data_IF_722459135689
#
_entry.id   IF_722459135689
#
_cell.length_a   1.000
_cell.length_b   1.000
_cell.length_c   1.000
_cell.angle_alpha   90.00
_cell.angle_beta   90.00
_cell.angle_gamma   90.00
#
_symmetry.space_group_name_H-M   'P 1'
#
loop_
_entity.id
_entity.type
_entity.pdbx_description
1 polymer ?
#
# COMPACT_ATOMS: atom_id res chain seq x y z
N UNK A 1 47.66 -46.26 -56.36
CA UNK A 1 47.48 -46.59 -58.22
C UNK A 1 46.21 -47.72 -58.50
N UNK A 2 46.21 -47.25 -59.08
CA UNK A 2 44.29 -47.77 -59.78
C UNK A 2 44.98 -49.22 -60.70
N UNK A 3 43.62 -49.59 -60.92
CA UNK A 3 42.37 -48.95 -61.71
C UNK A 3 40.92 -49.29 -61.43
N UNK A 4 39.93 -48.41 -61.72
CA UNK A 4 38.96 -48.38 -62.85
C UNK A 4 38.16 -50.08 -63.33
N UNK A 5 37.14 -49.86 -63.60
CA UNK A 5 36.05 -48.94 -64.30
C UNK A 5 34.82 -49.89 -64.07
N UNK A 6 33.72 -49.06 -64.23
CA UNK A 6 32.25 -49.21 -65.00
C UNK A 6 31.43 -50.34 -64.98
N UNK A 7 30.73 -51.03 -64.75
CA UNK A 7 29.50 -51.62 -65.00
C UNK A 7 28.18 -50.86 -64.83
N UNK A 8 27.50 -50.40 -66.29
CA UNK A 8 26.46 -49.83 -67.21
C UNK A 8 25.32 -49.88 -65.76
N UNK A 9 24.56 -48.71 -65.01
CA UNK A 9 24.01 -48.12 -66.66
C UNK A 9 23.63 -48.89 -67.97
N UNK A 10 22.16 -48.87 -67.51
CA UNK A 10 20.66 -48.67 -68.73
C UNK A 10 20.10 -50.44 -68.13
N UNK A 11 18.95 -50.47 -67.74
CA UNK A 11 17.97 -50.55 -67.78
C UNK A 11 16.74 -49.83 -67.39
N UNK A 12 16.73 -48.61 -67.90
CA UNK A 12 15.36 -47.71 -67.47
C UNK A 12 14.16 -48.79 -68.24
N UNK A 13 13.22 -48.37 -67.88
CA UNK A 13 11.69 -48.34 -68.34
C UNK A 13 10.92 -49.37 -68.88
N UNK A 14 9.51 -49.48 -67.79
CA UNK A 14 8.12 -49.93 -67.74
C UNK A 14 7.75 -50.46 -66.41
N UNK A 15 6.71 -50.87 -65.83
CA UNK A 15 5.27 -50.27 -66.23
C UNK A 15 5.22 -48.77 -64.85
N UNK A 16 5.03 -47.83 -64.49
CA UNK A 16 3.17 -47.27 -64.91
C UNK A 16 2.34 -48.43 -64.25
N UNK A 17 1.72 -48.49 -63.30
CA UNK A 17 0.23 -47.79 -62.82
C UNK A 17 -0.35 -47.66 -61.90
N UNK A 18 -0.67 -46.57 -60.85
CA UNK A 18 -1.63 -46.47 -60.24
C UNK A 18 -2.26 -46.82 -58.44
N UNK A 19 -2.74 -44.96 -58.36
CA UNK A 19 -3.39 -45.23 -56.74
C UNK A 19 -2.16 -45.48 -55.49
N UNK A 20 -1.51 -44.94 -54.92
CA UNK A 20 -2.83 -44.41 -53.45
C UNK A 20 -2.84 -43.54 -53.16
N UNK A 21 -3.52 -41.94 -53.14
CA UNK A 21 -3.86 -40.94 -52.37
C UNK A 21 -2.59 -40.31 -51.57
N UNK A 22 -2.67 -38.90 -51.36
CA UNK A 22 -1.59 -37.95 -50.31
C UNK A 22 -2.65 -37.85 -49.36
N UNK A 23 -2.45 -38.81 -47.87
CA UNK A 23 -2.82 -38.44 -47.04
C UNK A 23 -2.91 -37.31 -46.14
N UNK A 24 -2.95 -35.99 -46.72
CA UNK A 24 -2.65 -34.97 -46.24
C UNK A 24 -3.16 -34.56 -44.78
N UNK A 25 -3.04 -35.46 -44.17
CA UNK A 25 -3.86 -34.85 -42.65
C UNK A 25 -2.89 -33.91 -42.26
N UNK A 26 -3.32 -32.56 -42.56
CA UNK A 26 -3.20 -31.23 -41.97
C UNK A 26 -3.39 -31.14 -40.66
N UNK A 27 -2.34 -31.54 -39.97
CA UNK A 27 -2.08 -31.48 -38.57
C UNK A 27 -2.64 -29.68 -38.77
N UNK A 28 -3.88 -29.14 -38.64
CA UNK A 28 -4.21 -27.82 -37.32
C UNK A 28 -4.03 -28.15 -35.81
N UNK A 29 -2.36 -28.12 -35.71
CA UNK A 29 -2.36 -27.94 -34.54
C UNK A 29 -2.82 -26.25 -34.24
N UNK A 30 -3.96 -26.84 -33.47
CA UNK A 30 -4.53 -25.55 -32.87
C UNK A 30 -4.27 -24.77 -31.72
N UNK A 31 -2.90 -24.21 -32.42
CA UNK A 31 -2.54 -23.13 -31.14
C UNK A 31 -3.62 -22.29 -30.44
N UNK A 32 -4.04 -23.18 -29.28
CA UNK A 32 -4.81 -22.20 -28.78
C UNK A 32 -3.86 -20.85 -28.13
N UNK A 33 -3.64 -20.10 -28.53
CA UNK A 33 -3.08 -18.79 -28.01
C UNK A 33 -3.95 -17.78 -26.64
N UNK A 34 -3.57 -18.68 -25.96
CA UNK A 34 -4.23 -18.17 -24.67
C UNK A 34 -3.14 -16.50 -25.01
N UNK A 35 -4.06 -15.79 -25.24
CA UNK A 35 -3.79 -14.55 -24.62
C UNK A 35 -3.91 -14.15 -22.98
N UNK A 36 -2.83 -14.44 -22.54
CA UNK A 36 -2.45 -14.09 -21.39
C UNK A 36 -3.12 -12.86 -21.41
N UNK A 37 -3.64 -11.78 -21.44
CA UNK A 37 -3.78 -10.71 -20.39
C UNK A 37 -3.51 -10.33 -19.18
N UNK A 38 -2.12 -10.27 -19.22
CA UNK A 38 -1.66 -9.18 -18.09
C UNK A 38 -2.27 -7.93 -18.24
N UNK A 39 -3.22 -8.13 -17.39
CA UNK A 39 -4.23 -6.42 -17.02
C UNK A 39 -3.00 -6.09 -15.99
N UNK A 40 -2.22 -5.55 -16.57
CA UNK A 40 -1.36 -4.51 -15.75
C UNK A 40 -1.93 -3.42 -14.97
N UNK A 41 -2.75 -3.60 -14.33
CA UNK A 41 -3.85 -2.17 -13.36
C UNK A 41 -2.46 -1.69 -13.27
N UNK A 42 -2.18 -0.52 -13.83
CA UNK A 42 -2.00 0.79 -13.01
C UNK A 42 -2.36 1.31 -12.17
N UNK A 43 -2.49 1.48 -11.44
CA UNK A 43 -3.25 1.45 -10.30
C UNK A 43 -2.28 2.96 -9.89
N UNK A 44 -2.72 3.79 -10.62
CA UNK A 44 -1.99 5.24 -10.34
C UNK A 44 -2.63 5.68 -8.81
N UNK A 45 -2.09 5.01 -8.21
CA UNK A 45 -2.05 5.68 -6.52
C UNK A 45 -1.41 7.47 -6.74
N UNK A 46 -3.02 7.68 -6.58
CA UNK A 46 -2.76 9.54 -6.48
C UNK A 46 -2.59 9.82 -4.86
N UNK A 47 -0.93 9.75 -4.98
CA UNK A 47 -0.19 10.48 -3.71
C UNK A 47 -0.07 11.77 -3.16
N UNK A 48 -0.85 12.31 -4.12
CA UNK A 48 -1.66 13.79 -3.89
C UNK A 48 -2.98 13.65 -2.92
N UNK A 49 -3.49 12.67 -3.23
CA UNK A 49 -4.94 13.26 -2.86
C UNK A 49 -5.10 12.07 -1.05
N UNK A 50 -4.10 11.30 -1.08
CA UNK A 50 -3.93 10.96 0.08
C UNK A 50 -2.68 11.74 1.16
N UNK A 51 -2.28 12.59 0.35
CA UNK A 51 -1.54 13.43 1.64
C UNK A 51 -2.41 14.80 1.59
N UNK A 52 -3.38 15.42 0.89
CA UNK A 52 -4.81 16.28 0.93
C UNK A 52 -5.45 15.90 2.09
N UNK A 53 -6.13 14.39 2.36
CA UNK A 53 -6.56 13.57 3.09
C UNK A 53 -6.00 13.73 4.63
N UNK A 54 -4.43 13.48 4.51
CA UNK A 54 -3.75 13.43 5.24
C UNK A 54 -3.71 15.07 6.38
N UNK A 55 -3.29 16.03 5.66
CA UNK A 55 -3.18 17.34 5.91
C UNK A 55 -4.56 17.54 6.47
N UNK A 56 -5.77 17.54 6.22
CA UNK A 56 -7.03 17.79 6.62
C UNK A 56 -7.16 16.75 7.69
N UNK A 57 -7.02 15.71 7.83
CA UNK A 57 -7.03 15.07 9.02
C UNK A 57 -5.99 15.97 10.28
N UNK A 58 -5.60 15.76 10.25
CA UNK A 58 -4.24 16.51 10.79
C UNK A 58 -4.61 18.16 11.01
N UNK A 59 -4.86 18.40 10.31
CA UNK A 59 -5.41 19.80 10.60
C UNK A 59 -7.00 19.87 11.46
N UNK A 60 -7.53 18.97 11.15
CA UNK A 60 -8.59 19.14 12.01
C UNK A 60 -8.23 18.68 13.56
N UNK A 61 -7.35 17.60 13.72
CA UNK A 61 -7.42 16.84 14.82
C UNK A 61 -6.58 17.99 15.88
N UNK A 62 -6.07 18.74 15.02
CA UNK A 62 -4.80 19.90 15.63
C UNK A 62 -5.34 21.43 16.23
N UNK A 63 -6.18 21.39 14.61
CA UNK A 63 -6.81 22.87 15.62
C UNK A 63 -8.10 23.07 15.86
N UNK A 64 -9.07 24.26 16.22
CA UNK A 64 -10.45 24.47 17.27
C UNK A 64 -11.63 23.43 16.36
N UNK A 65 -11.24 24.05 14.54
CA UNK A 65 -12.13 23.85 13.77
C UNK A 65 -13.24 22.34 13.62
N UNK A 66 -14.41 22.77 13.40
CA UNK A 66 -15.30 21.49 13.42
C UNK A 66 -14.42 20.49 12.29
N UNK A 67 -14.97 19.37 12.48
CA UNK A 67 -14.61 18.28 11.08
C UNK A 67 -14.90 18.64 10.26
N UNK A 68 -13.44 17.91 9.34
CA UNK A 68 -14.02 18.24 7.86
C UNK A 68 -14.57 16.80 8.02
N UNK A 69 -15.55 17.64 6.48
CA UNK A 69 -16.42 16.83 6.31
C UNK A 69 -16.33 15.47 5.14
N UNK A 70 -16.29 13.94 5.65
CA UNK A 70 -15.40 13.06 4.67
C UNK A 70 -16.07 14.05 3.32
N UNK A 71 -15.11 13.82 2.88
CA UNK A 71 -14.56 14.48 0.94
C UNK A 71 -15.84 13.65 0.03
N UNK A 72 -17.09 14.36 0.25
CA UNK A 72 -18.69 14.01 -0.33
C UNK A 72 -18.07 13.36 -1.88
N UNK A 73 -18.62 11.81 -1.78
CA UNK A 73 -18.86 10.76 -2.67
C UNK A 73 -18.86 11.43 -3.90
N UNK A 74 -17.22 11.63 -4.42
CA UNK A 74 -17.10 11.24 -5.74
C UNK A 74 -17.16 9.80 -5.78
N UNK A 75 -18.12 9.03 -6.49
CA UNK A 75 -18.65 8.00 -6.54
C UNK A 75 -17.15 7.63 -7.79
N UNK A 76 -16.42 6.61 -6.31
CA UNK A 76 -15.46 5.69 -7.02
C UNK A 76 -16.74 4.67 -8.14
N UNK A 77 -16.39 5.33 -9.74
CA UNK A 77 -17.25 4.45 -10.73
C UNK A 77 -17.33 3.18 -10.10
N UNK A 78 -18.91 2.43 -9.42
CA UNK A 78 -19.20 1.49 -9.53
C UNK A 78 -19.14 0.83 -10.51
N UNK A 79 -18.29 -0.16 -10.59
CA UNK A 79 -18.08 -0.83 -12.07
C UNK A 79 -19.32 -2.11 -11.95
N UNK A 80 -20.37 -1.67 -12.78
CA UNK A 80 -21.59 -2.67 -13.25
C UNK A 80 -20.65 -4.05 -13.06
N UNK A 81 -20.75 -4.69 -12.15
CA UNK A 81 -21.10 -6.18 -11.87
C UNK A 81 -22.49 -6.46 -12.47
N UNK A 82 -22.63 -6.47 -13.97
CA UNK A 82 -23.84 -7.11 -14.27
C UNK A 82 -24.06 -8.11 -13.83
N UNK A 83 -25.29 -8.50 -13.39
CA UNK A 83 -25.85 -10.46 -12.94
C UNK A 83 -25.27 -10.95 -13.93
N UNK A 84 -24.37 -11.80 -13.44
CA UNK A 84 -23.77 -13.13 -14.01
C UNK A 84 -25.24 -14.08 -14.06
N UNK A 85 -25.51 -14.85 -15.67
CA UNK A 85 -26.54 -15.58 -15.77
C UNK A 85 -26.48 -17.23 -14.63
N UNK A 86 -27.75 -17.04 -13.93
CA UNK A 86 -27.72 -17.97 -13.52
C UNK A 86 -27.05 -19.91 -13.90
N UNK A 87 -25.93 -20.07 -12.80
CA UNK A 87 -25.08 -21.66 -13.54
C UNK A 87 -25.33 -22.48 -11.98
N UNK A 88 -26.42 -23.08 -11.97
CA UNK A 88 -26.16 -24.28 -10.81
C UNK A 88 -25.10 -25.12 -11.34
N UNK A 89 -23.81 -24.80 -11.07
CA UNK A 89 -22.43 -25.45 -10.91
C UNK A 89 -22.04 -25.51 -9.70
N UNK A 90 -21.77 -26.72 -9.34
CA UNK A 90 -21.24 -27.40 -8.28
C UNK A 90 -19.93 -27.02 -8.02
N UNK A 91 -19.30 -25.78 -8.54
CA UNK A 91 -18.00 -25.16 -9.20
C UNK A 91 -18.28 -24.12 -7.63
N UNK A 92 -19.67 -23.39 -7.34
CA UNK A 92 -19.85 -22.50 -6.23
C UNK A 92 -19.39 -22.67 -5.18
N UNK A 93 -18.96 -23.80 -4.67
CA UNK A 93 -18.96 -24.26 -3.03
C UNK A 93 -17.45 -24.44 -2.86
N UNK A 94 -16.77 -23.46 -3.30
CA UNK A 94 -15.07 -23.41 -2.91
C UNK A 94 -14.83 -22.19 -2.82
N UNK A 95 -15.72 -21.32 -2.48
CA UNK A 95 -15.22 -19.99 -2.11
C UNK A 95 -15.40 -20.16 -0.76
N UNK A 96 -14.19 -20.56 -0.25
CA UNK A 96 -13.23 -20.36 1.17
C UNK A 96 -14.08 -18.83 1.87
N UNK A 97 -14.06 -19.91 3.38
CA UNK A 97 -14.41 -18.63 4.70
C UNK A 97 -12.75 -17.80 4.10
N UNK A 98 -13.00 -16.73 4.05
CA UNK A 98 -11.32 -15.66 4.15
C UNK A 98 -12.46 -15.00 5.53
N UNK A 99 -11.54 -15.48 6.49
CA UNK A 99 -11.73 -14.65 8.08
C UNK A 99 -12.30 -12.83 7.26
N UNK A 100 -12.84 -12.62 6.98
CA UNK A 100 -13.25 -11.20 7.32
C UNK A 100 -12.66 -10.09 8.41
N UNK A 101 -11.47 -9.40 8.13
CA UNK A 101 -10.74 -8.62 8.33
C UNK A 101 -11.82 -7.58 8.39
N UNK A 102 -12.91 -7.57 9.48
CA UNK A 102 -13.39 -6.48 9.67
C UNK A 102 -12.97 -5.11 8.97
N UNK A 103 -13.44 -4.69 8.01
CA UNK A 103 -12.93 -3.75 6.99
C UNK A 103 -13.34 -2.10 7.78
N UNK A 104 -12.17 -1.39 7.78
CA UNK A 104 -12.82 -0.30 9.35
C UNK A 104 -13.87 0.56 8.27
N UNK A 105 -14.79 0.68 8.89
CA UNK A 105 -15.92 1.40 8.53
C UNK A 105 -15.47 3.16 8.60
N UNK A 106 -16.05 3.89 7.24
CA UNK A 106 -15.95 5.30 7.96
C UNK A 106 -16.37 6.22 8.61
N UNK A 107 -17.48 5.32 9.56
CA UNK A 107 -17.87 5.78 10.85
C UNK A 107 -17.04 5.93 12.12
N UNK A 108 -16.49 4.86 11.87
CA UNK A 108 -15.22 4.32 12.85
C UNK A 108 -13.99 5.29 12.98
N UNK A 109 -13.91 5.43 11.77
CA UNK A 109 -12.42 6.40 10.83
C UNK A 109 -13.01 7.87 11.53
N UNK A 110 -14.06 7.84 11.60
CA UNK A 110 -14.81 9.71 11.77
C UNK A 110 -14.67 9.52 13.62
N UNK A 111 -14.80 8.86 14.22
CA UNK A 111 -15.14 8.29 15.90
C UNK A 111 -13.68 8.26 16.17
N UNK A 112 -12.36 7.98 15.44
CA UNK A 112 -11.28 7.77 15.77
C UNK A 112 -10.84 9.46 15.50
N UNK A 113 -11.04 9.97 14.68
CA UNK A 113 -10.63 11.53 14.04
C UNK A 113 -11.42 12.42 15.26
N UNK A 114 -12.87 12.03 15.85
CA UNK A 114 -13.01 12.52 17.38
C UNK A 114 -12.22 12.81 18.57
N UNK A 115 -11.84 11.37 18.74
CA UNK A 115 -11.45 10.89 19.95
C UNK A 115 -9.83 11.59 19.94
N UNK A 116 -9.11 11.27 18.86
CA UNK A 116 -8.03 11.84 18.77
C UNK A 116 -7.98 13.55 18.83
N UNK A 117 -9.00 14.28 18.28
CA UNK A 117 -9.04 15.91 18.35
C UNK A 117 -8.93 15.99 20.34
N UNK A 118 -10.26 15.05 20.73
CA UNK A 118 -10.57 15.56 22.32
C UNK A 118 -8.97 15.49 23.03
N UNK A 119 -8.14 14.35 22.61
CA UNK A 119 -7.27 13.94 23.22
C UNK A 119 -5.45 14.66 22.56
N UNK A 120 -5.79 15.62 22.17
CA UNK A 120 -5.46 16.49 20.94
C UNK A 120 -4.04 17.07 22.16
N UNK A 121 -4.69 18.08 23.14
CA UNK A 121 -3.90 18.49 24.72
C UNK A 121 -3.15 17.87 24.91
N UNK A 122 -3.43 16.70 25.40
CA UNK A 122 -2.58 15.53 26.16
C UNK A 122 -1.49 14.93 25.93
N UNK A 123 -1.75 15.37 24.20
CA UNK A 123 -1.11 14.24 23.39
C UNK A 123 0.07 15.26 23.40
N UNK A 124 -0.05 16.94 22.94
CA UNK A 124 0.92 18.21 22.66
C UNK A 124 1.79 18.13 24.27
N UNK A 125 1.07 18.15 24.81
CA UNK A 125 1.48 18.12 26.61
C UNK A 125 2.65 17.28 26.45
N UNK A 126 2.43 15.68 26.40
CA UNK A 126 3.33 14.65 26.34
C UNK A 126 4.42 14.91 25.36
N UNK A 127 4.37 15.75 23.87
CA UNK A 127 5.27 15.74 22.81
C UNK A 127 6.27 17.26 23.78
N UNK A 128 5.62 17.76 24.17
CA UNK A 128 6.44 19.32 24.63
C UNK A 128 7.07 18.95 25.89
N UNK A 129 6.75 17.51 26.70
CA UNK A 129 7.58 17.15 27.90
C UNK A 129 8.91 16.28 27.66
N UNK A 130 8.83 15.85 26.27
CA UNK A 130 9.60 14.82 25.49
C UNK A 130 9.00 13.05 26.25
N UNK A 131 8.12 13.11 27.40
CA UNK A 131 7.50 11.73 27.51
C UNK A 131 7.23 11.00 26.15
N UNK A 132 6.91 11.56 25.25
CA UNK A 132 6.36 10.62 23.61
C UNK A 132 6.99 11.59 22.63
N UNK A 133 7.89 10.93 21.53
CA UNK A 133 7.75 11.62 19.75
C UNK A 133 7.41 10.85 18.71
N UNK A 134 6.75 11.54 17.81
CA UNK A 134 6.63 11.02 16.56
C UNK A 134 7.08 9.96 16.01
N UNK A 135 7.32 8.96 15.56
CA UNK A 135 7.71 7.78 15.01
C UNK A 135 7.85 7.70 13.46
N UNK A 136 8.61 6.90 12.68
CA UNK A 136 8.58 6.78 11.43
C UNK A 136 7.33 6.94 10.24
N UNK A 137 6.49 6.30 10.98
CA UNK A 137 5.33 6.10 10.62
C UNK A 137 3.99 6.57 11.08
N UNK A 138 4.42 7.70 11.71
CA UNK A 138 3.14 8.53 11.99
C UNK A 138 2.48 8.18 13.45
N UNK A 139 2.98 7.19 14.40
CA UNK A 139 2.60 7.02 15.70
C UNK A 139 3.64 7.75 16.85
N UNK A 140 2.88 7.53 17.55
CA UNK A 140 3.48 7.98 18.88
C UNK A 140 4.37 6.93 19.42
N UNK A 141 5.28 7.10 19.86
CA UNK A 141 6.56 6.24 20.45
C UNK A 141 6.81 6.80 22.02
N UNK A 142 6.80 5.94 22.81
CA UNK A 142 7.31 6.68 24.16
C UNK A 142 8.62 6.84 24.33
N UNK A 143 9.00 7.54 25.31
CA UNK A 143 10.83 7.82 25.11
C UNK A 143 11.16 8.38 26.76
N UNK A 144 10.21 8.18 27.56
CA UNK A 144 10.38 8.23 28.94
C UNK A 144 11.35 7.05 29.21
N UNK A 145 12.19 7.87 30.16
CA UNK A 145 13.29 6.64 30.36
C UNK A 145 12.52 5.68 31.88
N UNK A 146 13.49 4.07 31.73
CA UNK A 146 13.44 3.27 32.40
C UNK A 146 12.84 3.43 34.14
N UNK A 147 13.60 4.28 34.77
CA UNK A 147 13.87 4.53 36.00
C UNK A 147 12.47 5.86 36.57
N UNK A 148 11.74 6.41 35.26
CA UNK A 148 10.58 7.09 35.69
C UNK A 148 9.69 6.93 36.52
N UNK A 149 8.76 7.88 37.05
CA UNK A 149 7.87 7.66 37.79
C UNK A 149 6.72 6.25 36.88
N UNK A 150 6.36 5.33 37.94
CA UNK A 150 5.47 4.03 37.28
C UNK A 150 4.24 4.71 36.91
N UNK A 151 3.42 5.75 37.67
CA UNK A 151 2.14 6.34 37.29
C UNK A 151 2.29 6.93 36.31
N UNK A 152 3.19 7.95 35.90
CA UNK A 152 3.31 8.58 34.63
C UNK A 152 3.52 7.42 33.55
N UNK A 153 4.53 6.40 33.64
CA UNK A 153 4.43 5.39 32.68
C UNK A 153 3.48 5.04 32.06
N UNK A 154 2.80 4.64 33.21
CA UNK A 154 1.49 3.92 32.39
C UNK A 154 0.18 4.69 32.31
N UNK A 155 0.08 5.73 32.69
CA UNK A 155 -0.32 7.16 31.85
C UNK A 155 -0.34 7.47 30.27
N UNK A 156 1.01 7.60 30.04
CA UNK A 156 2.18 7.86 28.79
C UNK A 156 1.42 6.23 28.00
N UNK A 157 2.00 5.58 28.30
CA UNK A 157 1.21 4.38 27.32
C UNK A 157 0.14 3.77 27.44
N UNK A 158 -0.85 4.43 28.74
CA UNK A 158 -2.15 4.43 27.79
C UNK A 158 -2.56 5.42 26.80
N UNK A 159 -1.99 6.43 26.93
CA UNK A 159 -2.05 7.81 26.07
C UNK A 159 -2.01 7.15 24.37
N UNK A 160 -0.68 6.61 24.26
CA UNK A 160 0.31 6.17 23.33
C UNK A 160 -0.48 5.04 22.70
N UNK A 161 -0.81 4.28 23.31
CA UNK A 161 -1.82 2.86 22.65
C UNK A 161 -3.27 3.39 22.31
N UNK A 162 -4.01 4.50 23.20
CA UNK A 162 -5.23 4.72 22.69
C UNK A 162 -5.22 5.86 21.27
N UNK A 163 -4.27 6.73 21.22
CA UNK A 163 -3.85 6.90 20.02
C UNK A 163 -3.73 6.35 18.51
N UNK A 164 -2.47 5.56 18.87
CA UNK A 164 -2.06 4.95 18.03
C UNK A 164 -2.79 3.84 17.21
N UNK A 165 -3.89 3.29 18.38
CA UNK A 165 -5.28 2.42 17.92
C UNK A 165 -6.27 3.55 17.07
N UNK A 166 -6.33 4.50 16.99
CA UNK A 166 -6.77 5.33 16.16
C UNK A 166 -6.73 5.88 15.23
N UNK A 167 -5.26 6.15 15.16
CA UNK A 167 -4.11 6.60 14.20
C UNK A 167 -4.51 5.45 13.40
N UNK A 168 -4.20 4.04 13.71
CA UNK A 168 -3.90 3.30 12.25
C UNK A 168 -5.50 3.14 11.79
N UNK A 169 -6.73 3.16 12.87
CA UNK A 169 -8.01 2.81 12.36
C UNK A 169 -8.15 3.62 10.87
N UNK A 170 -7.71 5.30 11.08
CA UNK A 170 -7.82 6.01 10.31
C UNK A 170 -7.43 5.84 8.63
N UNK A 171 -5.92 5.32 9.15
CA UNK A 171 -4.90 4.88 8.21
C UNK A 171 -5.54 3.41 7.38
N UNK A 172 -5.70 2.72 8.06
CA UNK A 172 -6.86 1.55 7.68
C UNK A 172 -7.82 1.40 6.35
N UNK A 173 -8.26 2.46 6.65
CA UNK A 173 -9.57 3.00 6.64
C UNK A 173 -9.39 4.12 4.96
N UNK A 174 -8.54 4.49 4.90
CA UNK A 174 -7.82 5.33 3.93
C UNK A 174 -7.07 4.45 2.67
N UNK A 175 -5.98 3.40 3.32
CA UNK A 175 -5.84 2.58 2.30
C UNK A 175 -7.17 1.66 1.59
N UNK A 176 -8.16 1.62 2.50
CA UNK A 176 -9.04 0.18 2.45
C UNK A 176 -9.78 1.03 1.18
N UNK A 177 -10.60 2.18 1.41
CA UNK A 177 -11.43 2.84 0.32
C UNK A 177 -10.54 3.21 -0.92
N UNK A 178 -9.01 3.11 -1.31
CA UNK A 178 -8.19 3.13 -2.10
C UNK A 178 -8.14 1.56 -2.75
N UNK A 179 -8.54 0.44 -2.47
CA UNK A 179 -9.05 -0.49 -3.17
C UNK A 179 -7.76 -1.47 -2.83
N UNK A 180 -6.55 -1.24 -1.99
CA UNK A 180 -5.55 -2.09 -2.02
C UNK A 180 -5.07 -2.11 -0.57
N UNK A 181 -6.13 -2.07 0.56
CA UNK A 181 -5.66 -1.84 1.87
C UNK A 181 -4.46 -2.02 2.40
N UNK A 182 -4.01 -3.27 2.18
CA UNK A 182 -2.96 -3.88 2.67
C UNK A 182 -1.08 -3.51 2.22
N UNK A 183 -1.70 -3.34 0.95
CA UNK A 183 -0.08 -2.95 0.14
C UNK A 183 -0.18 -1.59 0.03
N UNK A 184 -1.22 -0.81 0.29
CA UNK A 184 -1.44 1.19 0.76
C UNK A 184 -0.75 1.36 1.99
N UNK A 185 -0.70 0.66 3.35
CA UNK A 185 -1.52 1.31 4.34
C UNK A 185 0.16 1.17 4.89
N UNK A 186 1.36 0.41 4.23
CA UNK A 186 2.58 1.67 4.59
C UNK A 186 2.60 2.32 3.96
N UNK A 187 2.48 3.08 2.54
CA UNK A 187 2.33 4.25 2.31
C UNK A 187 1.72 5.56 2.59
N UNK A 188 0.45 5.14 3.31
CA UNK A 188 -0.36 6.21 4.15
C UNK A 188 0.07 6.37 5.36
N UNK A 189 0.92 5.02 6.06
CA UNK A 189 1.58 5.75 7.42
C UNK A 189 2.78 6.74 6.82
N UNK A 190 3.55 6.46 5.94
CA UNK A 190 4.81 7.35 5.63
C UNK A 190 3.96 8.27 5.32
N UNK A 191 3.15 8.63 4.49
CA UNK A 191 2.48 10.40 3.88
C UNK A 191 1.83 11.21 5.41
N UNK A 192 1.21 10.44 6.24
CA UNK A 192 0.64 10.98 7.46
C UNK A 192 1.78 11.33 8.28
N UNK A 193 2.89 10.57 8.22
CA UNK A 193 4.25 10.77 9.25
C UNK A 193 5.38 11.51 8.69
N UNK A 194 5.19 12.29 7.15
CA UNK A 194 5.42 13.57 6.82
C UNK A 194 4.49 14.71 7.51
N UNK A 195 3.11 14.40 7.07
CA UNK A 195 2.12 15.41 7.51
C UNK A 195 2.75 15.79 8.75
N UNK A 196 2.55 14.92 9.45
CA UNK A 196 2.35 15.47 11.48
C UNK A 196 3.95 15.90 11.51
N UNK A 197 4.93 15.25 11.10
CA UNK A 197 6.46 16.48 11.11
C UNK A 197 6.24 17.26 10.88
N UNK A 198 5.83 18.08 9.47
CA UNK A 198 5.70 19.13 9.08
C UNK A 198 4.60 20.05 10.20
N UNK A 199 3.91 19.36 11.04
CA UNK A 199 2.64 20.40 11.94
C UNK A 199 3.97 20.26 13.46
N UNK A 200 4.44 19.74 13.83
CA UNK A 200 4.67 19.65 14.92
C UNK A 200 5.53 20.92 15.32
N UNK A 201 5.27 21.58 16.99
CA UNK A 201 5.62 22.26 17.73
C UNK A 201 7.21 22.72 17.35
N UNK A 202 8.13 23.75 17.55
CA UNK A 202 9.04 23.67 17.86
C UNK A 202 9.36 22.84 19.31
N UNK A 203 10.61 22.32 19.17
CA UNK A 203 10.95 21.26 20.47
C UNK A 203 10.20 19.85 20.29
N UNK A 204 9.13 19.99 19.69
CA UNK A 204 8.78 18.40 19.70
C UNK A 204 9.97 17.18 18.92
N UNK A 205 9.58 16.20 19.12
CA UNK A 205 10.51 15.01 18.76
C UNK A 205 9.98 14.08 17.96
N UNK A 206 10.73 13.94 16.54
CA UNK A 206 10.44 13.15 15.65
C UNK A 206 11.73 12.30 15.12
N UNK A 207 10.72 10.99 14.75
CA UNK A 207 12.17 10.32 13.79
C UNK A 207 12.36 10.10 12.70
N UNK A 208 13.32 10.91 12.23
CA UNK A 208 13.82 10.50 10.49
C UNK A 208 13.26 9.47 10.03
N UNK A 209 13.19 8.84 8.48
CA UNK A 209 12.43 7.87 7.45
C UNK A 209 13.92 7.33 8.04
N UNK A 210 13.64 5.86 8.09
CA UNK A 210 14.79 4.31 8.11
C UNK A 210 15.12 4.41 7.05
N UNK A 211 14.07 4.09 6.07
CA UNK A 211 14.26 4.04 4.95
C UNK A 211 15.12 4.42 3.84
N UNK A 212 16.16 4.29 2.99
CA UNK A 212 16.64 5.14 2.72
C UNK A 212 16.41 6.07 1.78
N UNK A 213 15.34 5.53 0.79
CA UNK A 213 14.37 6.21 -0.26
C UNK A 213 13.18 7.33 0.64
N UNK A 214 13.02 7.50 1.43
CA UNK A 214 12.16 8.05 2.57
C UNK A 214 13.38 9.23 3.36
N UNK A 215 14.53 8.89 3.39
CA UNK A 215 15.25 9.37 4.71
C UNK A 215 15.87 10.21 3.11
N UNK A 216 15.93 10.07 1.98
CA UNK A 216 16.82 10.73 0.67
C UNK A 216 15.44 12.16 0.52
N UNK A 217 14.00 11.55 0.76
CA UNK A 217 12.71 12.87 0.10
C UNK A 217 12.79 13.60 1.37
N UNK A 218 13.37 12.97 2.93
CA UNK A 218 13.21 14.14 3.91
C UNK A 218 14.55 14.71 3.73
N UNK A 219 16.05 14.44 3.68
CA UNK A 219 17.00 14.95 3.31
C UNK A 219 16.74 16.49 2.50
N UNK A 220 16.00 16.35 1.55
CA UNK A 220 16.19 17.29 0.44
C UNK A 220 14.47 17.80 0.85
N UNK A 221 13.81 17.40 1.75
CA UNK A 221 12.25 18.65 1.91
C UNK A 221 12.70 19.80 2.64
N UNK A 222 11.94 21.43 2.87
CA UNK A 222 12.38 22.18 4.11
C UNK A 222 12.87 21.73 5.12
N UNK A 223 12.12 21.07 5.37
CA UNK A 223 12.03 20.58 6.96
C UNK A 223 13.96 19.75 7.51
N UNK A 224 13.92 18.70 6.64
CA UNK A 224 14.88 17.72 6.59
C UNK A 224 16.60 18.38 6.59
N UNK A 225 16.48 19.67 5.25
CA UNK A 225 17.28 20.87 5.13
C UNK A 225 17.92 21.24 6.22
N UNK A 226 16.72 21.49 7.35
CA UNK A 226 17.91 22.13 8.81
C UNK A 226 18.31 21.40 9.59
N UNK A 227 18.81 19.99 9.16
CA UNK A 227 19.51 18.71 9.76
C UNK A 227 20.23 18.14 9.04
N UNK A 228 21.42 19.08 8.68
CA UNK A 228 22.31 18.34 7.21
C UNK A 228 23.38 16.54 7.97
N UNK A 229 23.82 17.03 9.38
CA UNK A 229 23.88 15.64 10.13
C UNK A 229 22.76 14.42 10.29
N UNK A 230 21.89 14.41 9.85
CA UNK A 230 20.64 13.55 10.33
C UNK A 230 21.06 12.30 9.88
N UNK A 231 20.84 10.94 10.06
CA UNK A 231 20.91 9.61 9.55
C UNK A 231 19.62 9.02 10.00
N UNK A 232 19.40 8.04 8.90
CA UNK A 232 17.74 7.49 9.17
C UNK A 232 18.12 7.17 10.36
N UNK A 233 16.41 6.98 10.87
CA UNK A 233 15.96 6.58 11.78
C UNK A 233 16.37 7.60 13.26
N UNK A 234 17.47 8.63 12.85
CA UNK A 234 17.53 9.03 14.24
C UNK A 234 16.52 10.06 14.86
N UNK A 235 16.05 10.26 16.04
CA UNK A 235 15.42 10.92 16.51
C UNK A 235 15.80 12.04 16.80
N UNK A 236 15.04 13.39 16.47
CA UNK A 236 15.31 15.09 15.91
C UNK A 236 14.24 15.80 16.85
N UNK A 237 14.93 16.53 16.97
CA UNK A 237 14.03 17.93 17.86
C UNK A 237 13.50 19.08 16.56
N UNK A 238 12.64 19.23 16.43
CA UNK A 238 11.88 20.18 15.58
C UNK A 238 12.56 21.97 16.03
N UNK A 239 13.12 22.22 14.66
CA UNK A 239 13.79 23.87 15.13
C UNK A 239 13.33 24.52 14.35
#
# INVERSE_FOLDING_TARGET
>A
MAPFSRIARAVALLALTIGVLPLMGCLRTTHKVETYHKIDAHIVLDVRQIRDEAEQVETYVRSDDPAPQAGGDQPVSRVWTEPLPDSDSLFARVFRFSPVALAVTPQEADAAKKARKERSKQVDEALTKHWVGEDDHGYLAVRLGKDEDKELRARVDALVKAENRDRKTIYQEIAERKGNGKELLEAVEIIFADEIRNKLKKGQLFRAPRDAKGFDVFRDSPLGRKYPDARPGDWLEKR
#
